data_IF_925881731110
#
_entry.id   IF_925881731110
#
_cell.length_a   1.000
_cell.length_b   1.000
_cell.length_c   1.000
_cell.angle_alpha   90.00
_cell.angle_beta   90.00
_cell.angle_gamma   90.00
#
_symmetry.space_group_name_H-M   'P 1'
#
loop_
_entity.id
_entity.type
_entity.pdbx_description
1 polymer ?
#
# COMPACT_ATOMS: atom_id res chain seq x y z
N UNK A 1 -25.73 -11.97 0.47
CA UNK A 1 -24.04 -12.12 0.06
C UNK A 1 -23.70 -11.88 -1.27
N UNK A 2 -23.35 -10.62 -1.41
CA UNK A 2 -23.03 -10.25 -2.54
C UNK A 2 -21.52 -10.43 -3.09
N UNK A 3 -21.41 -11.11 -4.08
CA UNK A 3 -20.19 -11.84 -4.32
C UNK A 3 -19.44 -10.54 -4.82
N UNK A 4 -18.19 -10.27 -4.78
CA UNK A 4 -17.11 -9.50 -4.56
C UNK A 4 -16.88 -9.19 -6.15
N UNK A 5 -16.76 -8.46 -7.63
CA UNK A 5 -16.73 -8.27 -8.43
C UNK A 5 -15.18 -9.16 -9.23
N UNK A 6 -15.15 -10.26 -10.00
CA UNK A 6 -13.90 -10.56 -9.94
C UNK A 6 -12.68 -9.53 -10.33
N UNK A 7 -12.94 -8.10 -10.66
CA UNK A 7 -11.78 -7.07 -11.00
C UNK A 7 -11.17 -6.76 -9.77
N UNK A 8 -11.59 -7.57 -8.61
CA UNK A 8 -11.31 -6.97 -6.88
C UNK A 8 -10.59 -8.04 -6.17
N UNK A 9 -9.96 -8.28 -5.54
CA UNK A 9 -9.31 -8.90 -4.65
C UNK A 9 -8.64 -8.87 -3.32
N UNK A 10 -8.92 -9.18 -2.60
CA UNK A 10 -7.99 -9.70 -1.14
C UNK A 10 -6.60 -9.52 -1.35
N UNK A 11 -5.50 -8.66 -0.78
CA UNK A 11 -4.24 -8.84 -1.04
C UNK A 11 -3.48 -9.47 0.00
N UNK A 12 -3.05 -10.86 -0.27
CA UNK A 12 -2.15 -11.28 1.05
C UNK A 12 -0.93 -10.61 1.80
N UNK A 13 -0.73 -10.24 2.94
CA UNK A 13 0.06 -9.34 3.31
C UNK A 13 1.35 -10.95 4.04
N UNK A 14 2.36 -10.65 3.92
CA UNK A 14 3.22 -11.68 4.58
C UNK A 14 4.40 -11.18 5.26
N UNK A 15 4.77 -11.10 6.48
CA UNK A 15 5.93 -11.08 6.99
C UNK A 15 7.00 -11.87 6.83
N UNK A 16 8.45 -11.79 6.37
CA UNK A 16 9.42 -12.87 5.98
C UNK A 16 9.00 -13.71 7.06
N UNK A 17 9.37 -15.03 6.18
CA UNK A 17 8.88 -16.48 7.12
C UNK A 17 8.08 -16.46 8.40
N UNK A 18 6.86 -15.16 8.72
CA UNK A 18 5.40 -15.56 9.07
C UNK A 18 4.30 -14.66 8.37
N UNK A 19 4.00 -15.96 8.18
CA UNK A 19 2.08 -15.71 7.90
C UNK A 19 1.32 -14.83 8.72
N UNK A 20 1.85 -13.49 8.38
CA UNK A 20 0.62 -12.51 9.44
C UNK A 20 -0.57 -12.86 8.84
N UNK A 21 -1.32 -13.31 9.02
CA UNK A 21 -2.66 -13.69 9.14
C UNK A 21 -3.49 -12.30 8.46
N UNK A 22 -4.16 -13.15 7.22
CA UNK A 22 -5.44 -12.26 6.18
C UNK A 22 -6.64 -12.71 7.10
N UNK A 23 -7.32 -12.06 7.81
CA UNK A 23 -8.74 -12.28 8.12
C UNK A 23 -9.39 -12.52 6.44
N UNK A 24 -10.09 -13.60 6.90
CA UNK A 24 -10.78 -14.04 6.03
C UNK A 24 -12.47 -13.13 6.26
N UNK A 25 -13.36 -13.04 5.94
CA UNK A 25 -14.93 -12.66 6.19
C UNK A 25 -15.50 -13.31 6.70
N UNK A 26 -15.32 -13.72 7.74
CA UNK A 26 -15.74 -14.82 8.74
C UNK A 26 -15.34 -15.05 10.03
N UNK A 27 -16.31 -14.27 10.87
CA UNK A 27 -15.92 -13.99 12.64
C UNK A 27 -15.78 -12.37 12.91
N UNK A 28 -16.74 -11.53 12.87
CA UNK A 28 -16.88 -10.93 13.83
C UNK A 28 -15.87 -9.85 14.74
N UNK A 29 -14.42 -9.51 14.36
CA UNK A 29 -13.97 -8.73 14.15
C UNK A 29 -12.88 -8.35 12.97
N UNK A 30 -13.10 -7.09 12.52
CA UNK A 30 -12.66 -6.56 11.47
C UNK A 30 -11.28 -6.87 11.54
N UNK A 31 -10.92 -7.25 10.29
CA UNK A 31 -9.65 -6.84 10.28
C UNK A 31 -8.33 -5.87 10.43
N UNK A 32 -7.78 -6.40 11.77
CA UNK A 32 -6.78 -4.78 11.82
C UNK A 32 -6.03 -4.07 11.17
N UNK A 33 -5.66 -4.89 9.68
CA UNK A 33 -5.22 -4.22 8.40
C UNK A 33 -5.97 -5.41 7.43
N UNK A 34 -5.98 -4.76 6.33
CA UNK A 34 -6.85 -4.61 5.26
C UNK A 34 -6.07 -4.10 4.11
N UNK A 35 -6.05 -5.30 3.23
CA UNK A 35 -5.05 -4.31 1.99
C UNK A 35 -6.41 -5.21 0.78
N UNK A 36 -6.78 -4.18 -0.43
CA UNK A 36 -7.80 -4.25 -1.30
C UNK A 36 -6.60 -4.05 -2.61
N UNK A 37 -7.26 -4.76 -3.63
CA UNK A 37 -6.65 -4.06 -4.71
C UNK A 37 -8.12 -4.52 -5.97
N UNK A 38 -8.18 -2.79 -7.29
CA UNK A 38 -8.72 -2.78 -7.93
C UNK A 38 -7.89 -3.23 -9.33
N UNK A 39 -8.16 -4.01 -10.26
CA UNK A 39 -7.45 -4.30 -11.54
C UNK A 39 -8.72 -2.59 -12.12
N UNK A 40 -7.43 -2.12 -12.72
CA UNK A 40 -7.82 -1.15 -13.57
C UNK A 40 -7.74 -1.09 -15.22
N UNK A 41 -7.85 0.21 -15.83
CA UNK A 41 -7.50 0.37 -17.13
C UNK A 41 -5.96 0.47 -17.21
N UNK A 42 -5.10 -0.20 -18.52
CA UNK A 42 -3.84 0.35 -18.46
C UNK A 42 -3.69 1.43 -19.01
N UNK A 43 -3.68 2.54 -18.27
CA UNK A 43 -3.62 3.71 -19.18
C UNK A 43 -2.71 4.79 -18.06
N UNK A 44 -2.32 5.81 -18.61
CA UNK A 44 -2.03 6.96 -17.90
C UNK A 44 -3.38 8.29 -17.13
N UNK A 45 -4.25 7.57 -17.61
CA UNK A 45 -5.62 8.44 -16.92
C UNK A 45 -5.92 8.03 -15.41
N UNK A 46 -5.16 8.79 -14.68
CA UNK A 46 -5.65 8.14 -13.39
C UNK A 46 -7.00 8.25 -13.14
N UNK A 47 -7.94 9.16 -13.57
CA UNK A 47 -9.24 9.54 -13.31
C UNK A 47 -10.28 8.35 -12.80
N UNK A 48 -10.56 6.99 -13.87
CA UNK A 48 -10.91 6.27 -13.85
C UNK A 48 -10.39 5.10 -12.89
N UNK A 49 -8.73 4.94 -12.55
CA UNK A 49 -8.40 4.03 -11.87
C UNK A 49 -8.61 4.84 -10.54
N UNK A 50 -8.97 6.31 -10.20
CA UNK A 50 -9.02 6.77 -8.73
C UNK A 50 -10.73 6.23 -8.72
N UNK A 51 -11.34 6.48 -9.63
CA UNK A 51 -13.42 6.38 -9.49
C UNK A 51 -13.51 5.15 -8.92
N UNK A 52 -12.87 4.10 -9.80
CA UNK A 52 -12.84 2.77 -9.44
C UNK A 52 -12.52 2.28 -7.93
N UNK A 53 -11.23 2.76 -7.52
CA UNK A 53 -10.75 2.62 -6.09
C UNK A 53 -11.62 3.07 -5.07
N UNK A 54 -12.20 4.47 -5.47
CA UNK A 54 -13.20 4.81 -4.41
C UNK A 54 -14.12 4.13 -4.38
N UNK A 55 -15.26 3.67 -5.47
CA UNK A 55 -16.25 2.86 -5.21
C UNK A 55 -15.96 1.29 -4.55
N UNK A 56 -14.80 0.91 -4.26
CA UNK A 56 -14.45 -0.64 -4.36
C UNK A 56 -13.51 -0.07 -2.33
N UNK A 57 -13.43 0.93 -2.11
CA UNK A 57 -13.22 1.64 -0.93
C UNK A 57 -14.48 1.69 -0.05
N UNK A 58 -15.68 2.40 -0.84
CA UNK A 58 -17.08 2.58 -0.04
C UNK A 58 -17.63 1.36 0.36
N UNK A 59 -17.66 0.43 -1.43
CA UNK A 59 -18.12 -1.31 -0.55
C UNK A 59 -17.67 -1.70 0.65
N UNK A 60 -16.17 -1.77 0.80
CA UNK A 60 -15.74 -2.37 1.84
C UNK A 60 -16.03 -1.82 3.06
N UNK A 61 -15.78 -0.15 3.47
CA UNK A 61 -15.82 0.13 4.15
C UNK A 61 -17.18 0.24 4.99
N UNK A 62 -18.27 0.37 3.81
CA UNK A 62 -19.89 0.10 3.93
C UNK A 62 -19.87 -1.16 5.22
N UNK A 63 -19.25 -1.97 4.95
CA UNK A 63 -19.06 -3.52 5.39
C UNK A 63 -18.76 -3.47 6.62
N UNK A 64 -17.72 -3.11 6.58
CA UNK A 64 -16.35 -3.03 8.04
C UNK A 64 -17.53 -1.95 9.04
N UNK A 65 -17.77 -1.03 8.51
CA UNK A 65 -18.59 0.16 9.31
C UNK A 65 -20.56 -0.07 9.78
N UNK A 66 -20.84 -1.15 8.70
CA UNK A 66 -22.42 -1.56 8.80
C UNK A 66 -23.20 -0.18 8.38
N UNK A 67 -23.06 0.14 7.62
CA UNK A 67 -23.56 1.08 6.90
C UNK A 67 -23.76 1.52 5.58
N UNK A 68 -24.68 2.23 4.78
CA UNK A 68 -24.80 2.20 3.28
C UNK A 68 -23.57 2.86 2.62
N UNK A 69 -22.92 2.33 1.30
CA UNK A 69 -21.78 2.72 0.81
C UNK A 69 -21.89 4.13 0.67
N UNK A 70 -23.36 4.88 0.39
CA UNK A 70 -22.88 6.56 0.24
C UNK A 70 -23.03 7.46 1.52
N UNK A 71 -22.97 6.75 2.49
CA UNK A 71 -23.19 6.78 4.12
C UNK A 71 -21.14 7.20 4.34
N UNK A 72 -20.52 6.66 3.43
CA UNK A 72 -18.89 6.32 3.66
C UNK A 72 -18.50 7.73 2.77
N UNK A 73 -18.04 8.68 3.92
CA UNK A 73 -17.37 9.89 3.12
C UNK A 73 -16.01 9.67 3.24
N UNK A 74 -14.99 9.87 1.85
CA UNK A 74 -13.90 10.06 1.65
C UNK A 74 -13.58 11.52 1.31
N UNK A 75 -12.35 11.93 2.64
CA UNK A 75 -12.18 13.04 1.91
C UNK A 75 -10.92 12.91 1.18
N UNK A 76 -11.26 13.84 0.00
CA UNK A 76 -10.29 13.91 -0.90
C UNK A 76 -9.75 15.45 -1.28
N UNK A 77 -8.50 15.87 -1.10
CA UNK A 77 -8.13 17.31 -1.09
C UNK A 77 -6.88 17.08 -1.55
N UNK A 78 -6.89 18.02 -2.68
CA UNK A 78 -5.45 17.79 -4.08
C UNK A 78 -4.35 18.07 -2.88
N UNK A 79 -3.44 17.62 -3.04
CA UNK A 79 -1.95 17.35 -2.63
C UNK A 79 -1.75 16.53 -1.44
N UNK A 80 -3.37 16.36 -0.94
CA UNK A 80 -3.37 15.49 0.52
C UNK A 80 -3.64 13.94 0.24
N UNK A 81 -3.07 13.11 1.32
CA UNK A 81 -3.66 11.73 1.18
C UNK A 81 -5.17 11.73 1.26
N UNK A 82 -5.67 10.49 0.71
CA UNK A 82 -7.06 9.71 1.36
C UNK A 82 -7.44 10.07 2.23
N UNK A 83 -8.50 10.14 2.93
CA UNK A 83 -8.94 10.10 4.14
C UNK A 83 -10.36 9.63 4.23
N UNK A 84 -10.66 8.17 4.98
CA UNK A 84 -11.60 7.97 5.78
C UNK A 84 -12.36 8.93 6.95
N UNK A 85 -13.36 9.46 6.80
CA UNK A 85 -14.40 9.95 7.98
C UNK A 85 -15.01 9.08 8.59
N UNK A 86 -14.30 8.90 10.12
CA UNK A 86 -15.07 7.74 11.00
C UNK A 86 -15.84 8.74 11.57
N UNK A 87 -18.01 7.80 11.39
CA UNK A 87 -18.68 7.97 12.19
C UNK A 87 -19.00 8.17 13.72
N UNK A 88 -17.98 7.51 13.99
CA UNK A 88 -17.82 7.81 15.70
C UNK A 88 -16.73 7.81 16.28
N UNK A 89 -16.71 9.12 16.92
CA UNK A 89 -15.55 10.38 17.76
C UNK A 89 -14.67 9.50 18.34
N UNK A 90 -13.19 9.43 18.15
CA UNK A 90 -12.22 9.08 18.99
C UNK A 90 -11.77 7.98 18.69
N UNK A 91 -12.49 7.57 16.96
CA UNK A 91 -12.37 6.25 15.82
C UNK A 91 -11.40 7.02 14.95
N UNK A 92 -10.79 6.20 14.02
CA UNK A 92 -9.93 6.63 13.04
C UNK A 92 -9.57 5.46 12.02
N UNK A 93 -9.83 5.12 10.78
CA UNK A 93 -9.33 4.58 9.47
C UNK A 93 -8.20 4.79 9.29
N UNK A 94 -7.04 4.37 9.11
CA UNK A 94 -5.91 4.70 8.33
C UNK A 94 -6.20 4.20 6.75
N UNK A 95 -6.01 5.17 6.03
CA UNK A 95 -5.94 4.66 4.66
C UNK A 95 -4.98 5.16 4.05
N UNK A 96 -4.24 4.17 2.91
CA UNK A 96 -3.32 4.50 2.16
C UNK A 96 -3.56 4.04 0.83
N UNK A 97 -3.28 4.50 -0.22
CA UNK A 97 -3.75 4.16 -1.70
C UNK A 97 -2.17 4.24 -2.51
N UNK A 98 -2.67 2.97 -3.40
CA UNK A 98 -0.65 3.16 -3.94
C UNK A 98 -1.72 2.24 -5.54
N UNK A 99 -1.14 2.96 -6.86
CA UNK A 99 -1.16 3.06 -8.23
C UNK A 99 -0.46 2.76 -9.06
N UNK A 100 -0.35 1.63 -9.77
CA UNK A 100 0.30 1.27 -11.07
C UNK A 100 -0.57 0.62 -12.37
N UNK A 101 -0.08 1.29 -13.39
CA UNK A 101 -1.11 1.14 -14.69
C UNK A 101 -0.88 -0.44 -14.86
N UNK A 102 -2.92 -0.49 -14.81
CA UNK A 102 -3.23 -2.14 -14.52
C UNK A 102 -4.21 -2.56 -13.17
N UNK A 103 -3.22 -2.19 -12.11
CA UNK A 103 -3.73 -1.90 -11.14
C UNK A 103 -3.36 -1.07 -9.64
N UNK A 104 -4.82 -0.85 -9.04
CA UNK A 104 -4.80 0.05 -7.66
C UNK A 104 -4.80 -1.01 -5.81
N UNK A 105 -4.03 -0.69 -5.25
CA UNK A 105 -4.49 -0.83 -3.91
C UNK A 105 -4.50 0.34 -3.06
N UNK A 106 -5.25 -0.31 -1.92
CA UNK A 106 -5.72 0.22 -0.79
C UNK A 106 -5.17 -0.61 0.37
N UNK A 107 -4.83 -0.04 1.62
CA UNK A 107 -4.71 -0.80 2.45
C UNK A 107 -5.40 0.39 3.64
N UNK A 108 -6.05 -0.10 4.68
CA UNK A 108 -6.88 0.29 5.57
C UNK A 108 -6.96 -0.21 6.90
N UNK A 109 -6.20 0.27 7.78
CA UNK A 109 -5.94 -0.35 9.42
C UNK A 109 -7.09 1.10 9.73
N UNK A 110 -7.85 -0.19 11.17
CA UNK A 110 -8.51 0.75 12.30
C UNK A 110 -7.34 0.74 13.31
N UNK A 111 -8.11 2.07 13.69
CA UNK A 111 -7.28 2.68 14.81
C UNK A 111 -5.45 3.32 14.44
N UNK A 112 -5.41 3.23 13.47
CA UNK A 112 -3.76 3.53 14.06
C UNK A 112 -3.72 3.97 12.05
N UNK A 113 -1.98 4.23 11.89
CA UNK A 113 -1.60 4.84 10.41
C UNK A 113 -1.40 3.52 9.75
N UNK A 114 -1.44 3.69 8.45
CA UNK A 114 -0.87 2.77 7.17
C UNK A 114 -0.08 2.92 5.91
N UNK A 115 0.96 2.78 5.35
CA UNK A 115 0.94 3.06 4.52
C UNK A 115 0.98 1.87 3.00
N UNK A 116 0.80 2.13 1.62
CA UNK A 116 0.87 1.17 1.02
C UNK A 116 1.79 1.72 -0.16
N UNK A 117 2.90 0.63 -0.82
CA UNK A 117 3.13 0.99 -1.95
C UNK A 117 3.67 -0.09 -2.73
N UNK A 118 3.27 -0.19 -4.35
CA UNK A 118 3.26 -0.96 -5.34
C UNK A 118 4.10 -0.30 -6.93
N UNK A 119 4.98 -0.96 -7.14
CA UNK A 119 5.92 -0.65 -8.30
C UNK A 119 6.14 -1.98 -9.18
N UNK A 120 6.31 -0.82 -10.31
CA UNK A 120 6.27 -1.84 -11.68
C UNK A 120 7.32 -1.61 -12.69
N UNK A 121 8.93 -2.23 -12.45
CA UNK A 121 9.94 -2.13 -12.96
C UNK A 121 9.76 -1.78 -14.73
N UNK A 122 10.23 -0.24 -15.24
CA UNK A 122 10.03 -0.07 -16.61
C UNK A 122 11.66 -0.76 -16.99
N UNK A 123 11.99 -1.15 -17.99
CA UNK A 123 13.52 -1.24 -18.29
C UNK A 123 13.81 -0.48 -18.31
N UNK A 124 13.67 0.62 -18.65
CA UNK A 124 14.78 1.64 -19.16
C UNK A 124 14.95 2.74 -17.85
N UNK A 125 14.50 2.36 -16.77
CA UNK A 125 14.69 3.44 -15.66
C UNK A 125 15.52 3.51 -15.00
N UNK A 126 16.45 4.71 -14.77
CA UNK A 126 17.97 4.26 -13.90
C UNK A 126 17.50 4.15 -12.27
N UNK A 127 17.09 2.94 -12.06
CA UNK A 127 16.88 2.79 -10.84
C UNK A 127 18.15 3.39 -9.85
N UNK A 128 19.13 2.99 -9.92
CA UNK A 128 20.64 2.90 -9.40
C UNK A 128 21.12 4.31 -8.80
N UNK A 129 20.77 5.87 -9.59
CA UNK A 129 20.81 7.00 -9.16
C UNK A 129 19.69 6.84 -7.85
N UNK A 130 18.35 6.88 -8.15
CA UNK A 130 17.11 6.85 -7.17
C UNK A 130 17.56 5.98 -5.95
N UNK A 131 18.15 4.60 -6.04
CA UNK A 131 18.67 3.93 -5.05
C UNK A 131 19.78 4.40 -4.40
N UNK A 132 20.43 5.08 -4.34
CA UNK A 132 21.76 5.45 -3.87
C UNK A 132 21.57 7.05 -2.88
N UNK A 133 20.34 7.75 -3.65
CA UNK A 133 19.77 8.92 -2.84
C UNK A 133 18.76 8.57 -1.81
N UNK A 134 18.19 7.54 -1.86
CA UNK A 134 16.67 7.63 -0.97
C UNK A 134 17.40 5.98 -0.29
N UNK A 135 17.52 5.26 -0.65
CA UNK A 135 18.07 3.82 0.27
C UNK A 135 18.80 4.48 1.40
N UNK A 136 19.09 2.98 2.24
CA UNK A 136 19.74 2.95 3.16
C UNK A 136 20.96 2.17 2.89
N UNK A 137 22.27 2.06 2.90
CA UNK A 137 23.40 1.68 2.78
C UNK A 137 23.04 0.05 2.79
N UNK A 138 22.62 -0.28 3.59
CA UNK A 138 22.51 -1.62 3.72
C UNK A 138 21.67 -1.85 2.64
N UNK A 139 20.50 -1.13 2.17
CA UNK A 139 19.50 -2.14 1.35
C UNK A 139 20.28 -1.69 -0.02
N UNK A 140 21.04 -0.95 -0.47
CA UNK A 140 22.07 -0.82 -1.66
C UNK A 140 22.89 -1.76 -1.55
N UNK A 141 23.51 -2.63 -0.37
CA UNK A 141 24.38 -3.82 -0.32
C UNK A 141 23.51 -4.71 -0.93
N UNK A 142 22.16 -4.86 -0.14
CA UNK A 142 21.57 -6.55 -0.74
C UNK A 142 21.08 -6.22 -2.52
N UNK A 143 20.41 -5.13 -2.70
CA UNK A 143 20.65 -4.87 -3.84
C UNK A 143 21.64 -5.01 -4.92
N UNK A 144 23.06 -4.81 -5.01
CA UNK A 144 24.08 -5.20 -5.33
C UNK A 144 25.04 -6.21 -5.08
N UNK A 145 24.46 -7.40 -4.10
CA UNK A 145 24.56 -8.66 -3.72
C UNK A 145 23.92 -9.59 -4.59
N UNK A 146 22.79 -9.16 -5.54
CA UNK A 146 21.98 -10.00 -6.50
C UNK A 146 22.48 -9.88 -7.92
N UNK A 147 22.32 -11.15 -8.45
CA UNK A 147 22.62 -11.19 -9.82
C UNK A 147 22.42 -9.75 -10.61
N UNK A 148 23.06 -9.09 -11.59
CA UNK A 148 22.70 -7.96 -12.24
C UNK A 148 21.15 -7.76 -13.13
N UNK A 149 20.51 -9.13 -13.43
CA UNK A 149 19.27 -9.18 -13.94
C UNK A 149 18.45 -9.35 -12.99
N UNK A 150 18.53 -9.66 -11.49
CA UNK A 150 17.79 -9.71 -10.43
C UNK A 150 17.72 -8.47 -9.61
N UNK A 151 18.46 -7.66 -9.84
CA UNK A 151 18.88 -5.92 -8.80
C UNK A 151 17.56 -5.48 -9.47
N UNK A 152 17.44 -4.64 -9.90
CA UNK A 152 15.83 -4.20 -10.56
C UNK A 152 14.50 -4.92 -9.36
N UNK A 153 14.93 -5.99 -9.59
CA UNK A 153 13.66 -6.50 -8.60
C UNK A 153 14.06 -6.66 -7.24
N UNK A 154 15.34 -6.40 -6.96
CA UNK A 154 15.95 -6.22 -5.59
C UNK A 154 15.10 -4.74 -4.76
N UNK A 155 16.17 -3.99 -6.11
CA UNK A 155 15.47 -2.04 -5.84
C UNK A 155 14.09 -2.19 -5.63
N UNK A 156 13.33 -2.49 -6.35
CA UNK A 156 11.53 -2.39 -6.60
C UNK A 156 11.01 -2.76 -4.78
N UNK A 157 11.94 -3.71 -4.36
CA UNK A 157 11.18 -4.62 -3.05
C UNK A 157 11.52 -3.42 -2.05
N UNK A 158 12.92 -3.17 -2.13
CA UNK A 158 13.55 -2.01 -1.18
C UNK A 158 12.82 -0.61 -1.36
N UNK A 159 12.61 0.02 -2.44
CA UNK A 159 11.57 1.02 -3.26
C UNK A 159 10.57 1.01 -2.13
N UNK A 160 9.74 -0.02 -3.02
CA UNK A 160 8.14 -0.30 -2.28
C UNK A 160 8.09 -0.18 -0.51
N UNK A 161 9.20 -0.74 0.32
CA UNK A 161 9.04 -0.57 1.65
C UNK A 161 9.09 0.32 1.82
N UNK A 162 10.58 1.20 1.48
CA UNK A 162 10.28 3.08 1.99
C UNK A 162 9.27 3.75 1.92
N UNK A 163 8.77 3.94 0.56
CA UNK A 163 7.92 4.24 0.35
C UNK A 163 6.42 4.31 1.51
N UNK A 164 6.11 2.59 1.54
CA UNK A 164 4.76 2.16 2.20
C UNK A 164 5.45 2.59 3.67
N UNK A 165 6.59 2.71 4.26
CA UNK A 165 7.23 2.99 5.39
C UNK A 165 6.79 4.56 5.80
N UNK A 166 7.27 5.35 4.53
CA UNK A 166 7.25 6.83 4.49
C UNK A 166 5.44 6.89 4.47
N UNK A 167 4.38 6.45 3.94
CA UNK A 167 3.55 6.67 3.72
C UNK A 167 2.63 6.61 4.97
N UNK A 168 3.40 5.66 5.78
CA UNK A 168 2.54 5.07 6.92
C UNK A 168 2.52 6.26 8.19
N UNK A 169 3.86 6.83 8.17
CA UNK A 169 4.83 8.12 8.74
C UNK A 169 3.86 9.08 8.43
N UNK A 170 3.24 9.34 7.68
CA UNK A 170 2.69 10.45 6.71
C UNK A 170 3.93 11.62 6.40
N UNK A 171 4.99 11.00 5.79
CA UNK A 171 5.80 11.85 5.54
C UNK A 171 5.73 11.24 3.73
N UNK A 172 6.72 12.85 3.33
CA UNK A 172 6.97 13.03 1.68
C UNK A 172 8.26 12.25 1.48
N UNK A 173 8.42 11.42 0.42
CA UNK A 173 9.50 11.58 0.04
C UNK A 173 10.90 12.58 0.44
N UNK A 174 11.83 11.97 0.90
CA UNK A 174 13.00 12.34 1.20
C UNK A 174 14.00 11.72 0.92
N UNK A 175 14.90 12.37 0.63
CA UNK A 175 16.80 11.64 0.81
C UNK A 175 16.67 10.61 2.11
N UNK A 176 17.83 9.68 2.16
CA UNK A 176 18.11 8.73 3.01
C UNK A 176 18.99 9.74 4.24
N UNK A 177 18.35 9.60 5.49
CA UNK A 177 19.48 9.86 7.04
C UNK A 177 19.09 8.90 7.50
N UNK A 178 20.39 9.06 8.42
CA UNK A 178 19.96 8.05 9.91
C UNK A 178 18.64 8.43 11.09
N UNK A 179 18.49 9.62 10.83
CA UNK A 179 17.26 10.19 11.73
C UNK A 179 15.84 9.98 10.87
N UNK A 180 15.94 9.52 9.89
CA UNK A 180 14.47 8.71 8.74
C UNK A 180 14.77 7.53 9.14
N UNK A 181 15.79 6.95 9.31
CA UNK A 181 15.95 4.85 9.52
C UNK A 181 15.46 5.10 10.77
N UNK A 182 15.90 5.63 11.63
CA UNK A 182 15.20 5.29 13.20
C UNK A 182 13.44 5.61 12.98
N UNK A 183 13.32 6.39 12.65
CA UNK A 183 11.37 6.57 12.74
C UNK A 183 10.76 5.51 11.67
N UNK A 184 11.68 5.28 10.68
CA UNK A 184 11.44 3.96 10.07
C UNK A 184 11.22 2.92 10.69
N UNK A 185 11.75 2.65 11.74
CA UNK A 185 12.27 1.30 12.44
C UNK A 185 10.70 1.13 12.95
N UNK A 186 10.05 2.30 13.48
CA UNK A 186 8.66 2.04 13.98
C UNK A 186 7.77 1.45 13.22
N UNK A 187 7.71 1.04 12.11
CA UNK A 187 6.87 0.69 11.21
C UNK A 187 6.86 -0.89 10.61
N UNK A 188 5.95 -1.74 11.00
CA UNK A 188 6.10 -2.83 10.86
C UNK A 188 6.20 -2.96 9.26
N UNK A 189 6.51 -3.40 8.18
CA UNK A 189 6.72 -3.46 6.97
C UNK A 189 6.27 -5.15 6.16
N UNK A 190 5.04 -5.46 5.67
CA UNK A 190 5.06 -6.41 4.78
C UNK A 190 4.98 -6.59 3.24
N UNK A 191 5.36 -7.84 2.88
CA UNK A 191 5.67 -7.75 1.59
C UNK A 191 4.38 -8.14 0.82
N UNK A 192 3.55 -7.78 -0.14
CA UNK A 192 2.35 -7.85 -0.84
C UNK A 192 2.32 -9.22 -1.72
N UNK A 193 1.41 -9.68 -1.96
CA UNK A 193 1.34 -11.07 -3.06
C UNK A 193 0.60 -10.56 -4.54
N UNK A 194 1.75 -10.03 -5.24
CA UNK A 194 1.29 -8.74 -6.31
C UNK A 194 1.35 -9.16 -7.60
N UNK A 195 0.72 -9.59 -8.64
CA UNK A 195 1.07 -10.05 -10.00
C UNK A 195 2.15 -9.93 -10.42
N UNK A 196 2.64 -10.69 -11.64
CA UNK A 196 3.71 -10.93 -11.64
C UNK A 196 4.46 -9.67 -12.25
N UNK A 197 5.91 -9.20 -12.11
CA UNK A 197 6.07 -8.34 -12.52
C UNK A 197 5.70 -7.18 -11.89
N UNK A 198 4.51 -6.81 -10.99
CA UNK A 198 4.83 -5.82 -9.62
C UNK A 198 5.49 -6.24 -8.41
N UNK A 199 6.18 -5.48 -7.78
CA UNK A 199 6.65 -5.36 -6.29
C UNK A 199 5.43 -4.65 -5.21
N UNK A 200 4.99 -5.30 -4.26
CA UNK A 200 3.89 -4.08 -3.15
C UNK A 200 4.69 -4.50 -1.89
N UNK A 201 4.50 -3.22 -1.35
CA UNK A 201 4.77 -3.97 0.08
C UNK A 201 3.89 -2.73 0.88
N UNK A 202 3.04 -3.13 2.44
CA UNK A 202 1.93 -2.72 3.47
C UNK A 202 3.12 -2.35 4.68
N UNK A 203 3.03 -1.35 5.45
CA UNK A 203 3.37 -0.58 6.37
C UNK A 203 2.55 -0.36 7.17
N UNK A 204 2.47 -0.51 8.49
CA UNK A 204 1.60 0.02 9.61
C UNK A 204 2.62 0.18 10.92
N UNK A 205 1.84 0.99 12.05
CA UNK A 205 2.37 1.26 13.49
C UNK A 205 1.02 1.05 14.13
#
# INVERSE_FOLDING_TARGET
MHSWPASRALLAASAGKGSGLLGSAGSGRAAELLVISVVTPDSTLREAARAQMRDALREVLSLQLGCAPESVVLQSIPGQPLRVEHPVHGKNIGLSVSHEAGLSVAALRHNGPVGVDILRIAPAFDWQAVAHDYLCPQAIRRIAGQPESEQPLAFAREWTRLEAGLKCLGLALQEWSPALAERLESCRVMELDTPAGLCGAVACR
#
